data_IF_868158087712
#
_entry.id   IF_868158087712
#
_cell.length_a   1.000
_cell.length_b   1.000
_cell.length_c   1.000
_cell.angle_alpha   90.00
_cell.angle_beta   90.00
_cell.angle_gamma   90.00
#
_symmetry.space_group_name_H-M   'P 1'
#
loop_
_entity.id
_entity.type
_entity.pdbx_description
1 polymer ?
#
# COMPACT_ATOMS: atom_id res chain seq x y z
N UNK A 1 -4.19 18.80 13.73
CA UNK A 1 -3.99 18.27 13.71
C UNK A 1 -4.43 17.67 12.63
N UNK A 2 -4.37 17.21 12.24
CA UNK A 2 -4.68 16.56 12.42
C UNK A 2 -4.60 15.33 11.15
N UNK A 3 -4.54 15.36 10.95
CA UNK A 3 -3.77 14.68 10.83
C UNK A 3 -4.18 13.71 10.08
N UNK A 4 -4.50 13.53 10.19
CA UNK A 4 -4.93 12.65 9.49
C UNK A 4 -5.63 12.52 8.61
N UNK A 5 -5.48 12.87 7.61
CA UNK A 5 -6.45 12.69 6.14
C UNK A 5 -5.80 11.63 5.74
N UNK A 6 -4.78 10.79 6.14
CA UNK A 6 -4.48 9.50 5.67
C UNK A 6 -5.01 8.48 6.20
N UNK A 7 -5.61 8.30 5.65
CA UNK A 7 -6.58 6.58 6.93
C UNK A 7 -6.51 5.78 5.98
N UNK A 8 -4.87 5.28 5.95
CA UNK A 8 -4.32 4.06 5.01
C UNK A 8 -4.71 2.99 5.41
N UNK A 9 -5.28 1.68 5.25
CA UNK A 9 -5.43 0.63 5.93
C UNK A 9 -4.23 -0.45 5.76
N UNK A 10 -3.76 -0.96 6.17
CA UNK A 10 -2.38 -1.96 5.92
C UNK A 10 -3.00 -3.49 6.44
N UNK A 11 -2.77 -4.11 5.79
CA UNK A 11 -2.79 -5.27 6.19
C UNK A 11 -1.67 -6.72 5.55
N UNK A 12 -1.23 -7.24 6.64
CA UNK A 12 -0.20 -8.18 6.45
C UNK A 12 -0.24 -9.83 6.38
N UNK A 13 -0.07 -9.96 5.45
CA UNK A 13 -0.27 -11.48 5.13
C UNK A 13 1.47 -12.29 5.17
N UNK A 14 1.67 -12.65 6.62
CA UNK A 14 2.63 -13.32 6.55
C UNK A 14 2.97 -14.92 5.95
N UNK A 15 1.80 -15.16 5.63
CA UNK A 15 2.06 -16.55 4.91
C UNK A 15 2.53 -16.41 3.84
N UNK A 16 1.75 -15.56 2.79
CA UNK A 16 2.01 -15.22 1.49
C UNK A 16 2.88 -14.33 1.27
N UNK A 17 3.54 -13.43 2.35
CA UNK A 17 4.50 -12.32 2.34
C UNK A 17 3.91 -11.35 1.28
N UNK A 18 2.90 -10.83 1.68
CA UNK A 18 1.92 -9.92 0.97
C UNK A 18 1.40 -8.79 1.97
N UNK A 19 1.36 -7.44 1.70
CA UNK A 19 1.13 -6.54 1.96
C UNK A 19 -0.25 -5.30 1.02
N UNK A 20 -1.35 -5.31 1.96
CA UNK A 20 -2.39 -4.95 1.39
C UNK A 20 -2.49 -3.52 1.47
N UNK A 21 -2.64 -2.19 1.25
CA UNK A 21 -2.84 -1.20 1.49
C UNK A 21 -4.57 -0.67 1.33
N UNK A 22 -4.88 -0.15 1.85
CA UNK A 22 -6.42 0.13 1.09
C UNK A 22 -6.68 1.73 1.72
N UNK A 23 -7.76 2.58 0.93
CA UNK A 23 -7.89 3.54 1.84
C UNK A 23 -9.68 3.56 1.70
N UNK A 24 -10.30 3.48 3.03
CA UNK A 24 -11.57 3.41 3.20
C UNK A 24 -11.88 5.16 2.83
N UNK A 25 -13.09 5.33 2.74
CA UNK A 25 -14.16 4.01 2.14
C UNK A 25 -13.91 4.27 0.37
N UNK A 26 -13.17 4.53 0.15
CA UNK A 26 -12.96 4.77 -1.31
C UNK A 26 -12.43 3.22 -1.74
N UNK A 27 -12.41 2.99 -3.16
CA UNK A 27 -12.13 1.95 -3.73
C UNK A 27 -10.40 1.62 -4.07
N UNK A 28 -9.92 2.59 -3.73
CA UNK A 28 -8.20 2.43 -3.25
C UNK A 28 -7.78 1.45 -2.82
N UNK A 29 -7.38 0.54 -3.41
CA UNK A 29 -6.23 -0.57 -3.16
C UNK A 29 -5.09 -1.24 -4.41
N UNK A 30 -4.17 -1.95 -3.18
CA UNK A 30 -2.88 -2.00 -3.91
C UNK A 30 -2.52 -3.65 -2.90
N UNK A 31 -2.04 -4.33 -3.66
CA UNK A 31 -1.38 -5.33 -3.03
C UNK A 31 0.07 -5.07 -3.54
N UNK A 32 0.64 -5.26 -2.51
CA UNK A 32 2.65 -5.31 -2.88
C UNK A 32 2.95 -7.18 -2.21
N UNK A 33 4.02 -7.56 -3.02
CA UNK A 33 3.82 -8.96 -3.08
C UNK A 33 5.99 -9.00 -2.95
N UNK A 34 6.33 -9.48 -2.24
CA UNK A 34 7.70 -9.82 -1.95
C UNK A 34 8.38 -10.50 -3.40
N UNK A 35 8.91 -9.69 -4.06
CA UNK A 35 9.92 -10.53 -5.29
C UNK A 35 10.50 -11.53 -4.15
N UNK A 36 11.03 -13.20 -4.95
CA UNK A 36 11.62 -14.12 -4.59
C UNK A 36 13.11 -13.57 -4.26
N UNK A 37 13.42 -12.96 -5.31
CA UNK A 37 15.10 -12.59 -5.30
C UNK A 37 15.73 -11.46 -5.27
N UNK A 38 15.10 -10.38 -5.60
CA UNK A 38 15.19 -8.85 -5.52
C UNK A 38 15.20 -8.19 -4.55
N UNK A 39 14.62 -8.99 -3.29
CA UNK A 39 14.28 -8.02 -2.20
C UNK A 39 13.55 -6.38 -2.40
N UNK A 40 12.44 -6.48 -3.38
CA UNK A 40 11.90 -5.50 -3.51
C UNK A 40 10.48 -6.07 -3.48
N UNK A 41 9.89 -4.78 -3.42
CA UNK A 41 8.15 -4.97 -3.48
C UNK A 41 7.42 -5.10 -4.70
N UNK A 42 6.67 -5.91 -5.07
CA UNK A 42 6.20 -5.76 -6.88
C UNK A 42 4.42 -5.09 -6.06
N UNK A 43 4.17 -3.92 -6.75
CA UNK A 43 2.73 -3.51 -6.57
C UNK A 43 1.70 -3.50 -7.60
N UNK A 44 1.13 -4.34 -7.11
CA UNK A 44 -0.42 -5.12 -8.46
C UNK A 44 -1.29 -4.20 -7.32
N UNK A 45 -1.96 -2.55 -8.15
CA UNK A 45 -3.13 -1.99 -8.01
C UNK A 45 -4.31 -2.94 -8.30
N UNK A 46 -5.25 -2.11 -7.40
CA UNK A 46 -7.28 -2.69 -7.86
C UNK A 46 -7.62 -2.13 -8.23
N UNK A 47 -7.38 -0.59 -8.50
CA UNK A 47 -8.14 0.08 -9.33
C UNK A 47 -7.43 0.97 -9.68
N UNK A 48 -7.49 1.94 -10.71
CA UNK A 48 -6.87 2.73 -11.41
C UNK A 48 -7.21 3.97 -11.88
N UNK A 49 -8.50 4.49 -11.64
CA UNK A 49 -9.91 5.54 -11.63
C UNK A 49 -9.68 6.46 -10.47
N UNK A 50 -10.02 7.65 -10.60
CA UNK A 50 -9.63 8.43 -9.05
C UNK A 50 -10.91 8.03 -8.84
N UNK A 51 -11.24 8.04 -7.22
CA UNK A 51 -12.80 7.94 -6.80
C UNK A 51 -12.59 9.22 -6.11
N UNK A 52 -14.01 9.45 -6.48
CA UNK A 52 -14.25 10.93 -6.11
C UNK A 52 -14.25 11.52 -4.71
N UNK A 53 -14.37 10.06 -3.95
CA UNK A 53 -15.00 10.34 -2.51
C UNK A 53 -13.44 10.66 -1.32
N UNK A 54 -12.13 9.78 -2.24
CA UNK A 54 -10.92 9.86 -2.02
C UNK A 54 -10.75 11.76 -1.73
N UNK A 55 -9.48 11.72 -0.40
CA UNK A 55 -9.38 13.11 -0.73
C UNK A 55 -7.58 13.40 -1.52
N UNK A 56 -7.76 12.07 -2.57
CA UNK A 56 -6.55 12.42 -3.10
C UNK A 56 -6.38 11.37 -4.12
N UNK A 57 -5.82 11.71 -5.46
CA UNK A 57 -6.17 11.32 -6.38
C UNK A 57 -5.23 9.62 -6.21
N UNK A 58 -5.41 8.74 -7.01
CA UNK A 58 -4.73 7.71 -7.31
C UNK A 58 -3.45 7.54 -7.27
N UNK A 59 -2.89 8.31 -8.13
CA UNK A 59 -1.29 8.30 -7.89
C UNK A 59 -0.83 8.57 -6.50
N UNK A 60 -1.23 9.72 -6.13
CA UNK A 60 -0.84 10.18 -4.49
C UNK A 60 -1.52 9.07 -3.52
N UNK A 61 -2.25 8.20 -3.96
CA UNK A 61 -2.38 7.43 -3.04
C UNK A 61 -1.22 5.91 -3.02
N UNK A 62 -1.09 6.04 -4.60
CA UNK A 62 -0.19 4.61 -4.76
C UNK A 62 1.00 4.82 -3.78
N UNK A 63 1.84 6.52 -4.35
CA UNK A 63 3.31 6.58 -3.89
C UNK A 63 3.04 6.41 -2.21
N UNK A 64 1.77 7.04 -1.75
CA UNK A 64 2.01 7.12 0.05
C UNK A 64 1.87 5.20 0.18
N UNK A 65 1.10 4.49 -0.75
CA UNK A 65 0.76 2.94 0.05
C UNK A 65 2.49 2.64 -0.45
N UNK A 66 3.17 2.74 -1.48
CA UNK A 66 4.56 2.07 -1.73
C UNK A 66 5.44 2.58 -0.54
N UNK A 67 5.84 3.52 -0.06
CA UNK A 67 6.06 4.34 1.11
C UNK A 67 5.91 4.03 2.28
N UNK A 68 4.49 3.54 2.66
CA UNK A 68 3.98 2.23 4.13
C UNK A 68 4.17 0.95 3.97
N UNK A 69 4.86 0.30 2.91
CA UNK A 69 4.72 -0.74 2.28
C UNK A 69 5.69 -1.16 2.86
N UNK A 70 7.07 -0.92 1.83
CA UNK A 70 8.38 -0.42 2.10
C UNK A 70 9.06 -0.49 3.21
N UNK A 71 8.40 0.29 4.14
CA UNK A 71 8.79 0.68 5.87
C UNK A 71 8.78 -0.85 6.14
N UNK A 72 7.09 -1.23 6.34
CA UNK A 72 7.01 -2.15 7.12
C UNK A 72 7.10 -3.76 6.57
N UNK A 73 7.84 -3.97 5.36
CA UNK A 73 8.72 -4.84 4.71
C UNK A 73 10.12 -4.68 5.54
N UNK A 74 10.35 -3.42 5.38
CA UNK A 74 12.20 -3.38 6.14
C UNK A 74 11.66 -4.17 7.58
N UNK A 75 10.72 -3.89 8.31
CA UNK A 75 10.70 -4.04 9.32
C UNK A 75 10.68 -5.44 9.94
N UNK A 76 10.47 -6.03 8.79
CA UNK A 76 9.70 -7.79 8.70
C UNK A 76 11.23 -7.83 8.10
N UNK A 77 11.86 -7.22 7.65
CA UNK A 77 13.23 -8.06 7.13
C UNK A 77 12.73 -8.60 5.82
N UNK A 78 11.74 -8.44 5.03
CA UNK A 78 11.60 -8.83 3.42
C UNK A 78 12.36 -8.63 2.53
N UNK A 79 12.70 -6.76 2.41
CA UNK A 79 13.59 -6.08 2.19
C UNK A 79 14.60 -4.99 2.36
N UNK A 80 15.83 -4.80 2.02
CA UNK A 80 16.38 -3.89 2.73
C UNK A 80 16.55 -2.88 2.97
#
# INVERSE_FOLDING_TARGET
MAEQSESLHIDVDFHNEEIEVTLPPTNYSVTFIKSGDDEVLIAKPHARDDDARAPMSFATFLDRAISHANERAREFGWIV
#
